data_IF_934759037455
#
_entry.id   IF_934759037455
#
_cell.length_a   1.000
_cell.length_b   1.000
_cell.length_c   1.000
_cell.angle_alpha   90.00
_cell.angle_beta   90.00
_cell.angle_gamma   90.00
#
_symmetry.space_group_name_H-M   'P 1'
#
loop_
_entity.id
_entity.type
_entity.pdbx_description
1 polymer ?
#
# COMPACT_ATOMS: atom_id res chain seq x y z
N UNK A 1 -19.85 -1.92 1.41
CA UNK A 1 -18.34 -1.97 1.49
C UNK A 1 -17.06 -2.69 1.37
N UNK A 2 -16.75 -3.77 0.45
CA UNK A 2 -15.03 -4.74 0.60
C UNK A 2 -14.04 -4.13 1.69
N UNK A 3 -13.39 -4.70 2.25
CA UNK A 3 -12.29 -4.04 2.98
C UNK A 3 -11.42 -4.35 2.16
N UNK A 4 -10.54 -3.18 2.06
CA UNK A 4 -9.40 -3.14 0.98
C UNK A 4 -8.26 -3.85 0.93
N UNK A 5 -7.90 -4.14 2.79
CA UNK A 5 -6.87 -4.82 2.95
C UNK A 5 -7.25 -5.34 4.55
N UNK A 6 -6.59 -6.91 4.63
CA UNK A 6 -7.23 -7.64 5.72
C UNK A 6 -5.77 -8.31 6.03
N UNK A 7 -5.86 -8.92 7.57
CA UNK A 7 -4.81 -9.42 7.83
C UNK A 7 -4.21 -9.34 9.45
N UNK A 8 -3.69 -9.92 10.12
CA UNK A 8 -2.83 -9.60 11.36
C UNK A 8 -2.07 -8.40 11.24
N UNK A 9 -2.19 -7.41 12.25
CA UNK A 9 -1.41 -6.15 11.82
C UNK A 9 -0.78 -5.84 13.52
N UNK A 10 0.77 -5.88 13.20
CA UNK A 10 1.38 -5.45 14.90
C UNK A 10 1.75 -3.55 13.81
N UNK A 11 1.97 -3.00 15.67
CA UNK A 11 2.78 -2.10 14.85
C UNK A 11 3.32 -1.26 16.42
N UNK A 12 3.84 0.15 16.06
CA UNK A 12 4.21 1.26 16.80
C UNK A 12 4.28 2.16 16.78
N UNK A 13 3.47 3.09 17.00
CA UNK A 13 3.30 4.63 17.11
C UNK A 13 3.34 5.77 17.87
N UNK A 14 4.22 7.07 17.69
CA UNK A 14 4.08 7.79 18.41
C UNK A 14 2.81 9.28 17.78
N UNK A 15 1.89 9.26 18.67
CA UNK A 15 0.94 10.55 17.70
C UNK A 15 1.13 11.91 18.92
N UNK A 16 0.63 13.09 18.28
CA UNK A 16 0.64 13.92 18.67
C UNK A 16 -0.77 14.77 18.18
N UNK A 17 -1.71 15.48 18.86
CA UNK A 17 -2.46 16.04 19.10
C UNK A 17 -2.29 17.54 19.86
N UNK A 18 -2.65 18.58 19.23
CA UNK A 18 -3.08 19.87 20.15
C UNK A 18 -4.11 20.68 19.88
N UNK A 19 -4.94 21.64 20.34
CA UNK A 19 -5.90 22.50 20.07
C UNK A 19 -6.20 23.12 20.61
N UNK A 20 -6.59 24.14 20.49
CA UNK A 20 -7.09 24.86 21.43
C UNK A 20 -8.75 24.32 22.18
N UNK A 21 -9.54 23.49 21.72
CA UNK A 21 -10.59 22.72 22.20
C UNK A 21 -10.28 21.57 22.17
N UNK A 22 -10.81 20.46 23.04
CA UNK A 22 -10.77 19.34 22.94
C UNK A 22 -11.60 18.80 21.62
N UNK A 23 -12.71 19.52 20.94
CA UNK A 23 -13.21 18.58 19.75
C UNK A 23 -11.81 19.29 18.57
N UNK A 24 -11.12 19.96 18.40
CA UNK A 24 -10.20 19.96 17.58
C UNK A 24 -8.82 19.25 17.35
N UNK A 25 -9.05 18.21 18.69
CA UNK A 25 -7.79 17.34 18.65
C UNK A 25 -7.68 16.48 17.19
N UNK A 26 -8.64 16.18 16.81
CA UNK A 26 -8.93 15.11 16.14
C UNK A 26 -8.10 15.71 14.56
N UNK A 27 -8.94 16.60 14.27
CA UNK A 27 -8.46 17.49 13.27
C UNK A 27 -6.93 17.83 12.55
N UNK A 28 -5.67 17.60 14.07
CA UNK A 28 -4.65 18.22 14.52
C UNK A 28 -3.69 16.58 14.53
N UNK A 29 -4.66 15.60 14.80
CA UNK A 29 -3.78 14.28 14.59
C UNK A 29 -2.61 14.16 13.75
N UNK A 30 -1.52 14.39 14.10
CA UNK A 30 -0.33 13.79 13.82
C UNK A 30 -0.01 12.19 14.24
N UNK A 31 0.88 11.70 13.69
CA UNK A 31 1.18 10.45 13.75
C UNK A 31 2.80 9.70 13.10
N UNK A 32 3.34 9.22 13.87
CA UNK A 32 4.17 8.58 12.54
C UNK A 32 4.95 7.17 13.74
N UNK A 33 4.86 5.72 12.65
CA UNK A 33 5.05 4.78 13.54
C UNK A 33 5.72 3.72 11.94
N UNK A 34 5.31 2.33 13.02
CA UNK A 34 5.98 1.26 11.96
C UNK A 34 4.88 0.41 12.08
N UNK A 35 4.83 -0.37 11.06
CA UNK A 35 3.51 -1.34 10.79
C UNK A 35 4.04 -2.75 10.58
N UNK A 36 3.25 -3.63 10.69
CA UNK A 36 3.49 -4.83 9.76
C UNK A 36 2.37 -5.56 10.08
N UNK A 37 1.72 -6.24 8.93
CA UNK A 37 0.66 -7.14 8.52
C UNK A 37 1.12 -8.59 8.15
N UNK A 38 0.51 -9.51 8.91
CA UNK A 38 1.26 -10.65 8.24
C UNK A 38 -0.15 -11.42 7.62
N UNK A 39 -0.23 -12.50 6.75
CA UNK A 39 -1.45 -13.19 6.56
C UNK A 39 -2.35 -12.73 5.74
N UNK A 40 -2.11 -11.75 4.54
CA UNK A 40 -3.03 -10.94 5.07
C UNK A 40 -3.10 -10.80 3.46
N UNK A 41 -4.46 -9.80 2.99
CA UNK A 41 -4.49 -9.86 1.44
C UNK A 41 -5.40 -8.16 0.99
N UNK A 42 -4.66 -7.61 -0.36
CA UNK A 42 -4.74 -6.68 -0.91
C UNK A 42 -6.46 -7.11 -1.59
N UNK A 43 -7.35 -6.39 -1.55
CA UNK A 43 -8.50 -6.21 -2.84
C UNK A 43 -8.82 -4.81 -3.79
N UNK A 44 -8.53 -5.64 -4.89
CA UNK A 44 -8.96 -4.38 -6.00
C UNK A 44 -7.71 -4.58 -6.80
N UNK A 45 -6.34 -5.06 -6.90
CA UNK A 45 -5.23 -4.98 -7.18
C UNK A 45 -4.72 -6.69 -7.10
N UNK A 46 -4.63 -7.32 -8.24
CA UNK A 46 -3.41 -7.85 -8.61
C UNK A 46 -2.14 -7.59 -9.15
N UNK A 47 -1.38 -7.52 -7.95
CA UNK A 47 0.14 -7.02 -8.58
C UNK A 47 1.16 -8.23 -8.77
N UNK A 48 1.13 -9.77 -8.57
CA UNK A 48 1.42 -10.26 -9.17
C UNK A 48 1.13 -11.06 -10.38
N UNK A 49 -0.11 -10.74 -10.68
CA UNK A 49 -0.03 -10.94 -11.68
C UNK A 49 0.31 -9.66 -13.13
N UNK A 50 -0.50 -8.28 -12.53
CA UNK A 50 0.27 -7.05 -13.39
C UNK A 50 1.49 -7.24 -13.90
N UNK A 51 2.41 -7.69 -12.96
CA UNK A 51 4.01 -7.54 -13.13
C UNK A 51 4.34 -8.91 -14.05
N UNK A 52 3.50 -9.99 -13.64
CA UNK A 52 3.64 -11.00 -14.90
C UNK A 52 3.56 -10.84 -16.50
N UNK A 53 2.35 -9.72 -16.31
CA UNK A 53 2.46 -9.54 -17.94
C UNK A 53 2.80 -7.94 -18.23
N UNK A 54 3.59 -6.99 -17.03
CA UNK A 54 3.96 -6.24 -17.94
C UNK A 54 2.56 -5.20 -17.98
N UNK A 55 1.10 -5.18 -17.64
CA UNK A 55 0.07 -5.05 -17.82
C UNK A 55 0.65 -3.47 -18.16
N UNK A 56 0.23 -2.46 -18.58
CA UNK A 56 0.28 -1.12 -19.04
C UNK A 56 -1.13 -0.57 -18.53
N UNK A 57 -2.51 -1.64 -18.39
CA UNK A 57 -3.84 -1.33 -18.12
C UNK A 57 -4.06 -1.73 -16.79
N UNK A 58 -5.16 -1.31 -16.41
CA UNK A 58 -5.59 -2.03 -15.06
C UNK A 58 -6.52 -3.16 -15.38
N UNK A 59 -5.77 -4.01 -14.38
CA UNK A 59 -6.28 -5.33 -14.47
C UNK A 59 -7.89 -5.37 -13.51
N UNK A 60 -9.38 -5.61 -13.59
CA UNK A 60 -10.29 -5.05 -12.68
C UNK A 60 -10.10 -6.58 -11.96
N UNK A 61 -10.89 -6.35 -10.96
CA UNK A 61 -11.50 -7.32 -9.58
C UNK A 61 -10.34 -8.19 -9.19
N UNK A 62 -9.19 -7.40 -9.23
CA UNK A 62 -7.63 -8.16 -8.24
C UNK A 62 -7.44 -8.59 -6.81
N UNK A 63 -6.98 -9.42 -6.71
CA UNK A 63 -7.06 -9.74 -5.21
C UNK A 63 -5.30 -10.35 -5.34
N UNK A 64 -4.52 -9.67 -4.55
CA UNK A 64 -2.99 -9.86 -3.94
C UNK A 64 -3.35 -10.43 -2.39
N UNK A 65 -2.71 -11.90 -2.69
CA UNK A 65 -2.53 -12.02 -1.23
C UNK A 65 -1.51 -12.21 -0.72
N UNK A 66 -0.51 -11.76 0.74
CA UNK A 66 0.88 -12.08 0.96
C UNK A 66 0.95 -12.64 2.29
N UNK A 67 2.03 -12.88 2.86
CA UNK A 67 2.71 -13.68 3.88
C UNK A 67 3.13 -12.19 4.69
N UNK A 68 3.91 -11.39 3.90
CA UNK A 68 4.04 -9.68 5.29
C UNK A 68 4.06 -9.03 4.39
N UNK A 69 3.34 -7.85 4.72
CA UNK A 69 3.78 -6.44 4.44
C UNK A 69 4.19 -5.16 5.62
N UNK A 70 4.89 -4.54 5.57
CA UNK A 70 5.45 -3.57 6.63
C UNK A 70 6.14 -2.30 6.17
N UNK A 71 6.36 -1.15 6.45
CA UNK A 71 6.77 -0.39 6.06
C UNK A 71 6.84 0.64 7.44
N UNK A 72 6.52 2.17 6.96
CA UNK A 72 6.38 3.25 7.95
C UNK A 72 4.94 3.85 7.69
N UNK A 73 4.05 4.16 8.74
CA UNK A 73 3.67 5.18 8.62
C UNK A 73 3.19 6.41 9.18
N UNK A 74 3.35 7.66 8.06
CA UNK A 74 2.82 8.89 8.72
C UNK A 74 1.92 9.30 8.51
N UNK A 75 1.00 10.27 9.58
CA UNK A 75 -0.29 10.96 9.34
C UNK A 75 0.04 12.20 9.72
N UNK A 76 -0.20 13.10 8.76
CA UNK A 76 -0.46 14.57 9.14
C UNK A 76 -1.45 15.42 7.93
N UNK A 77 -2.34 15.72 8.51
CA UNK A 77 -2.93 17.50 7.79
C UNK A 77 -3.77 16.21 6.61
N UNK A 78 -4.78 14.72 7.33
CA UNK A 78 -5.65 14.06 6.10
C UNK A 78 -4.77 13.20 5.54
N UNK A 79 -3.33 13.33 5.34
CA UNK A 79 -2.74 12.51 4.14
C UNK A 79 -1.96 11.51 5.16
N UNK A 80 -2.43 10.45 4.32
CA UNK A 80 -1.55 9.53 5.28
C UNK A 80 -0.27 8.84 4.38
N UNK A 81 1.12 8.81 4.50
CA UNK A 81 2.28 8.56 3.67
C UNK A 81 2.66 7.41 4.47
N UNK A 82 2.81 5.97 3.35
CA UNK A 82 3.21 4.85 3.72
C UNK A 82 4.62 4.96 2.63
N UNK A 83 5.80 4.56 3.74
CA UNK A 83 7.31 4.90 2.92
C UNK A 83 8.00 3.73 3.51
N UNK A 84 9.06 3.28 2.69
CA UNK A 84 10.12 2.11 2.81
C UNK A 84 9.03 0.94 2.48
N UNK A 85 8.04 0.88 1.94
CA UNK A 85 7.02 -0.44 1.86
C UNK A 85 7.76 -1.69 1.54
N UNK A 86 7.62 -2.59 2.20
CA UNK A 86 8.15 -4.04 1.86
C UNK A 86 7.11 -5.18 2.01
N UNK A 87 6.54 -5.99 0.94
CA UNK A 87 5.81 -6.38 0.55
C UNK A 87 6.46 -8.00 0.41
N UNK A 88 6.40 -9.06 0.67
CA UNK A 88 6.36 -10.83 0.59
C UNK A 88 4.95 -11.26 -0.18
N UNK A 89 4.89 -11.92 -0.93
CA UNK A 89 3.77 -12.85 -1.89
C UNK A 89 4.13 -14.02 -1.95
N UNK A 90 5.61 -14.33 -1.10
CA UNK A 90 6.29 -16.18 -1.34
C UNK A 90 6.59 -16.04 -3.18
N UNK A 91 5.81 -15.87 -4.55
CA UNK A 91 6.35 -15.26 -5.81
C UNK A 91 7.21 -14.40 -6.03
N UNK A 92 6.34 -12.90 -5.26
CA UNK A 92 6.81 -12.11 -5.87
C UNK A 92 7.34 -11.18 -4.32
N UNK A 93 8.48 -10.34 -4.33
CA UNK A 93 8.05 -9.75 -3.37
C UNK A 93 8.35 -8.06 -3.87
N UNK A 94 7.74 -7.15 -3.31
CA UNK A 94 7.62 -5.58 -3.50
C UNK A 94 8.14 -4.70 -2.92
N UNK A 95 8.75 -3.35 -2.86
CA UNK A 95 9.03 -2.28 -2.20
C UNK A 95 8.26 -1.05 -2.85
N UNK A 96 8.31 0.54 -2.22
CA UNK A 96 7.70 0.86 -2.45
C UNK A 96 6.95 2.11 -1.69
N UNK A 97 6.34 3.25 -2.24
CA UNK A 97 5.54 4.22 -1.15
C UNK A 97 4.10 4.70 -1.79
N UNK A 98 3.33 4.75 -0.91
CA UNK A 98 1.92 5.30 -1.19
C UNK A 98 1.59 6.09 -0.32
N UNK A 99 0.92 7.08 -1.03
CA UNK A 99 0.15 7.86 -0.06
C UNK A 99 -1.45 7.91 -1.02
N UNK A 100 -1.99 8.28 0.58
CA UNK A 100 -3.62 8.38 0.31
C UNK A 100 -4.02 10.09 1.02
N UNK A 101 -4.84 10.61 0.61
CA UNK A 101 -5.47 12.36 0.47
C UNK A 101 -6.64 12.27 -0.20
N UNK A 102 -7.87 12.62 0.52
CA UNK A 102 -9.19 12.62 0.28
C UNK A 102 -9.72 11.26 -0.51
N UNK A 103 -9.20 10.31 0.27
CA UNK A 103 -9.89 8.96 -0.45
C UNK A 103 -9.50 8.75 -1.71
N UNK A 104 -8.04 9.17 -2.05
CA UNK A 104 -7.88 8.97 -3.32
C UNK A 104 -6.12 8.30 -3.10
N UNK A 105 -5.67 7.31 -3.73
CA UNK A 105 -4.33 6.57 -4.01
C UNK A 105 -3.80 7.56 -4.59
N UNK A 106 -2.41 6.85 -4.92
CA UNK A 106 -1.20 6.88 -5.63
C UNK A 106 0.44 7.20 -4.89
N UNK A 107 0.91 5.88 -5.51
CA UNK A 107 2.63 5.46 -5.63
C UNK A 107 2.92 4.61 -6.27
N UNK A 108 3.74 4.16 -5.87
CA UNK A 108 4.86 3.56 -6.78
C UNK A 108 5.41 2.21 -6.12
N UNK A 109 5.14 1.10 -6.73
CA UNK A 109 5.49 0.06 -6.57
C UNK A 109 7.02 -0.90 -7.61
N UNK A 110 8.24 -1.55 -6.78
CA UNK A 110 8.87 -1.86 -7.83
C UNK A 110 8.48 -3.33 -7.40
N UNK A 111 8.31 -4.09 -7.86
CA UNK A 111 8.02 -6.05 -8.11
C UNK A 111 8.69 -6.58 -8.66
N UNK A 112 9.71 -7.65 -7.96
CA UNK A 112 10.37 -8.19 -8.25
C UNK A 112 10.24 -10.05 -8.15
N UNK A 113 10.14 -10.90 -9.41
CA UNK A 113 9.18 -11.82 -9.40
C UNK A 113 10.26 -12.98 -9.51
N UNK A 114 10.18 -13.60 -8.03
CA UNK A 114 10.91 -14.82 -7.74
C UNK A 114 11.08 -15.73 -8.76
N UNK A 115 9.92 -15.95 -9.67
CA UNK A 115 9.55 -17.43 -10.31
C UNK A 115 10.55 -17.63 -11.91
N UNK A 116 10.62 -16.44 -12.39
CA UNK A 116 11.88 -16.53 -13.37
C UNK A 116 13.56 -15.95 -13.26
N UNK A 117 14.79 -16.61 -13.48
CA UNK A 117 16.20 -15.81 -13.78
C UNK A 117 15.62 -15.02 -14.84
N UNK A 118 15.98 -13.78 -14.51
CA UNK A 118 16.42 -12.77 -15.63
C UNK A 118 14.98 -11.78 -16.08
N UNK A 119 14.14 -12.28 -15.22
CA UNK A 119 12.64 -11.18 -15.76
C UNK A 119 12.88 -9.85 -15.22
N UNK A 120 13.42 -9.94 -14.22
CA UNK A 120 14.26 -8.23 -13.75
C UNK A 120 12.92 -7.77 -12.82
N UNK A 121 12.78 -6.51 -12.25
CA UNK A 121 11.98 -5.84 -11.55
C UNK A 121 11.28 -5.68 -12.40
N UNK A 122 10.36 -5.37 -12.21
CA UNK A 122 8.65 -4.21 -12.78
C UNK A 122 8.46 -3.22 -11.95
N UNK A 123 8.78 -2.11 -12.41
CA UNK A 123 8.03 -0.75 -11.89
C UNK A 123 6.65 -0.80 -12.43
N UNK A 124 5.35 -0.57 -10.79
CA UNK A 124 4.01 -0.71 -11.12
C UNK A 124 3.83 0.73 -10.50
N UNK A 125 2.92 1.59 -10.84
CA UNK A 125 2.06 2.69 -9.91
C UNK A 125 0.81 2.22 -9.92
N UNK A 126 0.73 2.24 -8.33
CA UNK A 126 -0.78 2.44 -8.09
C UNK A 126 -1.25 3.93 -7.80
N UNK A 127 -3.17 3.98 -8.09
CA UNK A 127 -3.55 5.02 -8.29
C UNK A 127 -5.31 4.81 -8.11
N UNK A 128 -5.75 5.94 -7.85
CA UNK A 128 -7.80 5.52 -8.22
C UNK A 128 -7.67 6.05 -6.61
N UNK A 129 -9.46 5.44 -6.79
CA UNK A 129 -9.81 6.19 -5.49
C UNK A 129 -9.64 4.60 -4.31
N UNK A 130 -10.15 4.62 -3.13
CA UNK A 130 -9.64 4.03 -2.18
C UNK A 130 -10.95 2.51 -2.59
N UNK A 131 -11.37 2.69 -2.79
CA UNK A 131 -12.37 2.28 -3.23
C UNK A 131 -12.17 1.40 -4.66
N UNK A 132 -11.73 1.68 -5.18
CA UNK A 132 -11.62 1.30 -6.25
C UNK A 132 -10.08 1.54 -7.38
N UNK A 133 -9.15 0.57 -6.86
CA UNK A 133 -7.49 1.24 -7.10
C UNK A 133 -7.83 0.63 -8.03
N UNK A 134 -6.67 1.22 -8.75
CA UNK A 134 -5.94 1.08 -9.92
C UNK A 134 -4.38 0.39 -9.62
N UNK A 135 -3.79 -0.18 -10.70
CA UNK A 135 -2.37 -0.55 -10.12
C UNK A 135 -2.10 -0.98 -12.32
N UNK A 136 -1.02 -0.25 -12.94
CA UNK A 136 -0.02 -0.94 -13.61
C UNK A 136 0.62 -0.75 -14.10
N UNK A 137 1.69 -1.82 -15.38
CA UNK A 137 2.90 -1.60 -15.21
C UNK A 137 3.70 0.20 -15.61
N UNK A 138 4.55 0.63 -15.21
CA UNK A 138 5.04 1.65 -16.27
C UNK A 138 6.79 1.28 -16.89
N UNK A 139 7.02 2.25 -17.84
CA UNK A 139 7.91 1.66 -18.42
C UNK A 139 9.39 1.85 -18.09
#
# INVERSE_FOLDING_TARGET
>A
MGKALSGDMDGTARFRMQAASLSGLVETAALDGTFAVKKGTINGVDIVETARLRSRENLPGGRTHFDELSGNLSVADGVYAFRQLKMDAGVLTATGTLDIANQQLSGRILADLSMRAGMGSVALQIGGATDNPTLRAVP
#
